data_IF_849402912441
#
_entry.id   IF_849402912441
#
_cell.length_a   1.000
_cell.length_b   1.000
_cell.length_c   1.000
_cell.angle_alpha   90.00
_cell.angle_beta   90.00
_cell.angle_gamma   90.00
#
_symmetry.space_group_name_H-M   'P 1'
#
loop_
_entity.id
_entity.type
_entity.pdbx_description
1 polymer ?
#
# COMPACT_ATOMS: atom_id res chain seq x y z
N UNK A 1 -1.53 11.69 -7.68
CA UNK A 1 -1.64 11.45 -6.31
C UNK A 1 -1.00 12.47 -5.33
N UNK A 2 -1.64 13.22 -4.59
CA UNK A 2 -0.84 14.51 -4.15
C UNK A 2 -0.77 14.28 -2.79
N UNK A 3 0.38 13.90 -1.96
CA UNK A 3 0.31 13.93 -0.32
C UNK A 3 0.44 15.81 -0.13
N UNK A 4 -0.40 15.50 1.45
CA UNK A 4 -0.45 17.29 1.46
C UNK A 4 0.74 17.30 2.71
N UNK A 5 1.99 17.93 2.32
CA UNK A 5 3.53 17.45 2.65
C UNK A 5 2.97 18.82 4.04
N UNK A 6 2.32 19.25 4.11
CA UNK A 6 2.35 20.39 5.82
C UNK A 6 2.09 19.29 6.74
N UNK A 7 1.61 18.02 6.61
CA UNK A 7 1.10 17.51 7.88
C UNK A 7 1.84 16.19 8.62
N UNK A 8 2.31 15.70 9.22
CA UNK A 8 2.77 15.07 10.02
C UNK A 8 3.10 13.57 8.96
N UNK A 9 3.99 12.67 9.11
CA UNK A 9 4.03 11.40 8.25
C UNK A 9 2.84 10.18 8.39
N UNK A 10 2.81 10.24 10.19
CA UNK A 10 1.41 9.32 10.35
C UNK A 10 0.33 9.70 10.27
N UNK A 11 0.23 11.07 9.95
CA UNK A 11 -1.38 12.07 9.69
C UNK A 11 -1.68 11.42 8.22
N UNK A 12 -0.37 11.54 6.97
CA UNK A 12 -0.59 11.24 5.71
C UNK A 12 -0.79 9.75 5.33
N UNK A 13 0.14 9.08 6.03
CA UNK A 13 -0.44 7.58 6.35
C UNK A 13 -1.96 7.22 6.39
N UNK A 14 -2.24 7.59 7.50
CA UNK A 14 -3.72 7.51 8.22
C UNK A 14 -4.74 7.82 6.71
N UNK A 15 -4.48 9.56 6.46
CA UNK A 15 -5.45 9.60 5.25
C UNK A 15 -5.56 8.87 3.88
N UNK A 16 -4.40 8.06 3.90
CA UNK A 16 -4.42 7.30 3.02
C UNK A 16 -5.37 6.15 2.77
N UNK A 17 -5.42 5.95 3.83
CA UNK A 17 -6.27 4.67 4.52
C UNK A 17 -7.48 5.05 4.46
N UNK A 18 -7.88 6.16 4.82
CA UNK A 18 -9.63 6.69 5.00
C UNK A 18 -9.57 7.86 3.71
N UNK A 19 -8.89 7.62 2.38
CA UNK A 19 -9.25 7.93 1.50
C UNK A 19 -9.60 7.10 0.63
N UNK A 20 -8.72 5.98 0.57
CA UNK A 20 -9.06 4.88 -0.13
C UNK A 20 -10.13 4.20 -0.99
N UNK A 21 -10.82 4.19 0.09
CA UNK A 21 -12.47 4.05 -0.58
C UNK A 21 -13.21 4.84 -1.12
N UNK A 22 -12.76 6.08 -0.97
CA UNK A 22 -13.49 7.08 -1.74
C UNK A 22 -13.27 7.45 -2.84
N UNK A 23 -12.06 6.78 -3.40
CA UNK A 23 -11.40 7.06 -4.51
C UNK A 23 -12.37 6.97 -5.68
N UNK A 24 -12.15 7.71 -6.85
CA UNK A 24 -12.83 7.23 -8.15
C UNK A 24 -11.66 6.19 -8.97
N UNK A 25 -12.62 4.72 -9.46
CA UNK A 25 -12.56 4.33 -10.29
C UNK A 25 -10.64 4.20 -10.39
N UNK A 26 -10.85 5.39 -11.75
CA UNK A 26 -8.83 5.69 -12.30
C UNK A 26 -8.27 5.66 -11.15
N UNK A 27 -8.60 6.81 -9.88
CA UNK A 27 -7.42 6.45 -9.25
C UNK A 27 -7.37 5.81 -8.08
N UNK A 28 -8.28 4.53 -7.63
CA UNK A 28 -7.98 3.28 -7.25
C UNK A 28 -7.16 2.53 -8.18
N UNK A 29 -7.40 2.29 -9.48
CA UNK A 29 -6.05 1.84 -10.41
C UNK A 29 -4.76 2.52 -9.91
N UNK A 30 -4.38 3.55 -9.79
CA UNK A 30 -3.35 4.18 -10.28
C UNK A 30 -2.49 3.72 -9.06
N UNK A 31 -3.56 4.50 -7.47
CA UNK A 31 -3.03 3.26 -6.16
C UNK A 31 -2.31 2.10 -6.32
N UNK A 32 -3.30 1.21 -6.81
CA UNK A 32 -3.05 -0.40 -7.27
C UNK A 32 -1.89 -0.49 -7.36
N UNK A 33 -1.55 -0.07 -8.60
CA UNK A 33 -0.45 -0.10 -9.70
C UNK A 33 0.91 0.74 -8.69
N UNK A 34 0.70 1.84 -7.69
CA UNK A 34 2.25 2.51 -7.32
C UNK A 34 2.37 1.84 -6.21
N UNK A 35 0.99 0.96 -5.15
CA UNK A 35 1.57 0.46 -4.51
C UNK A 35 2.52 -0.64 -4.42
N UNK A 36 1.87 -1.98 -5.62
CA UNK A 36 2.49 -3.09 -6.54
C UNK A 36 3.81 -2.63 -6.74
N UNK A 37 4.07 -1.46 -7.32
CA UNK A 37 5.73 -1.09 -7.55
C UNK A 37 6.45 -0.64 -6.09
N UNK A 38 5.89 -0.20 -5.57
CA UNK A 38 6.53 0.47 -4.26
C UNK A 38 6.85 -1.07 -3.60
N UNK A 39 5.72 -2.10 -3.18
CA UNK A 39 6.54 -3.19 -3.05
C UNK A 39 7.28 -4.21 -3.36
N UNK A 40 7.40 -4.29 -4.47
CA UNK A 40 8.19 -4.78 -5.22
C UNK A 40 9.47 -4.42 -5.35
N UNK A 41 9.94 -2.94 -5.73
CA UNK A 41 11.16 -2.74 -4.65
C UNK A 41 11.23 -2.47 -3.66
N UNK A 42 10.76 -2.27 -2.47
CA UNK A 42 11.40 -2.81 -1.14
C UNK A 42 11.74 -4.39 -1.20
N UNK A 43 11.14 -4.96 -1.68
CA UNK A 43 11.61 -6.17 -1.79
C UNK A 43 12.75 -6.65 -2.39
N UNK A 44 13.11 -5.76 -3.83
CA UNK A 44 14.60 -6.13 -4.10
C UNK A 44 15.60 -5.68 -3.54
N UNK A 45 15.35 -4.08 -3.14
CA UNK A 45 15.82 -3.51 -2.65
C UNK A 45 15.67 -2.76 -1.28
N UNK A 46 16.00 -3.05 0.06
CA UNK A 46 15.78 -1.92 1.33
C UNK A 46 16.63 -0.60 1.02
N UNK A 47 16.08 0.00 0.64
CA UNK A 47 16.54 1.82 0.78
C UNK A 47 17.63 2.04 2.00
N UNK A 48 18.60 2.56 1.92
CA UNK A 48 19.29 2.97 2.94
C UNK A 48 19.12 3.73 4.15
N UNK A 49 18.97 3.38 5.11
CA UNK A 49 18.75 3.82 6.74
C UNK A 49 17.40 3.63 6.72
N UNK A 50 17.03 1.88 6.09
CA UNK A 50 15.36 1.37 6.56
C UNK A 50 16.30 -0.31 7.06
N UNK A 51 15.75 0.39 8.46
CA UNK A 51 15.40 -1.20 8.84
C UNK A 51 14.48 -2.07 8.55
N UNK A 52 14.61 -3.14 9.05
CA UNK A 52 13.87 -4.50 8.29
C UNK A 52 12.34 -4.48 9.14
N UNK A 53 12.50 -3.95 10.67
CA UNK A 53 10.77 -3.30 10.63
C UNK A 53 10.23 -2.06 10.31
N UNK A 54 11.18 -1.08 10.08
CA UNK A 54 10.76 -0.09 8.98
C UNK A 54 9.97 -0.82 7.80
N UNK A 55 10.51 -1.52 7.05
CA UNK A 55 10.34 -2.29 5.75
C UNK A 55 8.59 -3.04 6.41
N UNK A 56 9.04 -3.81 7.52
CA UNK A 56 7.53 -4.79 7.79
C UNK A 56 6.81 -3.71 7.98
N UNK A 57 6.67 -2.17 8.66
CA UNK A 57 5.63 -1.57 9.02
C UNK A 57 5.02 -0.67 7.58
N UNK A 58 5.88 -0.95 6.60
CA UNK A 58 5.44 -0.08 5.60
C UNK A 58 4.28 -1.48 4.32
N UNK A 59 4.84 -2.82 4.60
CA UNK A 59 4.09 -3.26 4.42
C UNK A 59 2.80 -3.48 4.50
N UNK A 60 2.55 -3.33 6.38
CA UNK A 60 1.32 -3.66 6.99
C UNK A 60 0.59 -2.73 6.60
N UNK A 61 0.93 -1.09 6.76
CA UNK A 61 0.31 -0.12 5.74
C UNK A 61 -0.23 -0.06 4.96
N UNK A 62 0.69 -0.73 3.58
CA UNK A 62 0.17 -0.53 2.46
C UNK A 62 -1.36 -1.71 2.16
N UNK A 63 -1.28 -3.22 2.88
CA UNK A 63 -2.30 -3.95 3.56
C UNK A 63 -3.50 -3.10 3.71
N UNK A 64 -3.14 -2.20 4.83
CA UNK A 64 -4.34 -1.23 5.34
C UNK A 64 -4.82 -0.24 4.06
N UNK A 65 -4.23 0.15 3.27
CA UNK A 65 -4.65 1.30 1.88
C UNK A 65 -5.30 -0.01 1.36
N UNK A 66 -4.56 -0.81 0.79
CA UNK A 66 -4.84 -2.03 -0.44
C UNK A 66 -6.66 -2.41 0.14
N UNK A 67 -6.55 -2.65 0.94
CA UNK A 67 -8.23 -3.24 1.68
C UNK A 67 -8.88 -2.45 1.58
N UNK A 68 -9.01 -1.19 1.40
CA UNK A 68 -9.93 -0.03 1.18
C UNK A 68 -10.04 0.41 -0.85
N UNK A 69 -8.80 -0.44 -1.60
CA UNK A 69 -9.26 -0.08 -2.68
C UNK A 69 -9.61 -1.14 -3.54
N UNK A 70 -9.78 -2.84 -2.51
CA UNK A 70 -10.11 -3.87 -3.21
C UNK A 70 -12.03 -3.74 -4.38
N UNK A 71 -11.62 -4.51 -5.30
CA UNK A 71 -12.81 -4.49 -5.95
C UNK A 71 -12.70 -3.37 -7.43
N UNK A 72 -11.51 -3.19 -7.34
CA UNK A 72 -11.27 -2.44 -8.22
C UNK A 72 -10.63 -3.27 -10.07
N UNK A 73 -9.46 -3.91 -9.34
CA UNK A 73 -8.73 -4.74 -10.46
C UNK A 73 -8.00 -5.49 -9.60
N UNK A 74 -8.77 -7.06 -10.24
CA UNK A 74 -8.11 -8.38 -9.64
C UNK A 74 -6.74 -8.82 -9.97
N UNK A 75 -5.97 -8.44 -11.38
CA UNK A 75 -4.72 -8.50 -11.60
C UNK A 75 -3.57 -8.43 -10.23
N UNK A 76 -3.82 -6.61 -10.29
CA UNK A 76 -3.38 -5.97 -9.44
C UNK A 76 -3.42 -6.32 -8.11
N UNK A 77 -4.38 -6.61 -7.32
CA UNK A 77 -5.15 -6.96 -6.34
C UNK A 77 -4.36 -8.27 -5.98
N UNK A 78 -4.19 -9.71 -6.47
CA UNK A 78 -3.75 -10.89 -6.62
C UNK A 78 -2.16 -10.81 -6.40
N UNK A 79 -1.64 -10.01 -7.40
CA UNK A 79 -0.09 -9.54 -7.13
C UNK A 79 0.13 -9.00 -5.52
N UNK A 80 -0.87 -8.10 -5.35
CA UNK A 80 -0.01 -7.48 -3.71
C UNK A 80 -0.27 -8.39 -3.02
N UNK A 81 -1.50 -9.37 -3.16
CA UNK A 81 -1.95 -10.84 -1.98
C UNK A 81 -0.78 -11.25 -1.91
N UNK A 82 0.09 -11.60 -3.02
CA UNK A 82 0.99 -12.29 -3.41
C UNK A 82 2.33 -11.84 -2.55
N UNK A 83 2.80 -10.62 -2.66
CA UNK A 83 3.45 -10.21 -2.23
C UNK A 83 3.23 -10.02 -0.19
N UNK A 84 1.59 -9.35 0.38
CA UNK A 84 1.66 -9.59 1.62
C UNK A 84 1.75 -11.04 2.02
N UNK A 85 0.96 -12.12 1.77
CA UNK A 85 1.68 -13.50 1.87
C UNK A 85 3.21 -13.89 2.41
N UNK A 86 3.87 -13.50 0.77
CA UNK A 86 5.15 -13.64 1.42
C UNK A 86 6.25 -12.87 2.35
N UNK A 87 5.22 -11.70 2.85
CA UNK A 87 6.20 -10.92 3.79
C UNK A 87 5.11 -11.30 5.12
N UNK A 88 3.97 -12.37 5.54
CA UNK A 88 2.91 -12.96 6.49
C UNK A 88 2.35 -11.58 6.98
N UNK A 89 1.81 -10.81 5.99
CA UNK A 89 1.16 -9.49 6.49
C UNK A 89 -0.59 -10.16 5.87
N UNK A 90 -1.44 -10.23 7.05
CA UNK A 90 -2.65 -10.77 6.83
C UNK A 90 -3.68 -9.24 5.92
N UNK A 91 -4.30 -9.27 5.31
CA UNK A 91 -4.69 -8.65 4.29
C UNK A 91 -6.67 -8.96 4.64
N UNK A 92 -7.01 -7.66 5.29
CA UNK A 92 -8.05 -7.77 5.58
C UNK A 92 -9.18 -8.08 4.39
N UNK A 93 -10.25 -9.13 4.39
CA UNK A 93 -11.07 -9.58 2.80
C UNK A 93 -10.68 -10.10 1.61
N UNK A 94 -9.94 -11.31 2.18
CA UNK A 94 -9.30 -12.78 1.23
C UNK A 94 -10.97 -13.41 1.92
#
# INVERSE_FOLDING_TARGET
MTDDKSLPKAERKALQVSHAPQASYRAKLVKLADKLYNLRDLRRCTPDGWTEERVQEYFEWAGQVVAGLRGTNQVLEDALDQLFRERGVETIGS
#
